data_IF_717824301278
#
_entry.id   IF_717824301278
#
_cell.length_a   1.000
_cell.length_b   1.000
_cell.length_c   1.000
_cell.angle_alpha   90.00
_cell.angle_beta   90.00
_cell.angle_gamma   90.00
#
_symmetry.space_group_name_H-M   'P 1'
#
loop_
_entity.id
_entity.type
_entity.pdbx_description
1 polymer ?
#
# COMPACT_ATOMS: atom_id res chain seq x y z
N UNK A 1 3.01 3.49 -6.91
CA UNK A 1 3.46 3.36 -5.33
C UNK A 1 5.06 3.38 -5.49
N UNK A 2 5.39 4.50 -4.58
CA UNK A 2 6.92 4.82 -4.52
C UNK A 2 7.60 4.57 -6.07
N UNK A 3 7.05 5.50 -7.32
CA UNK A 3 7.61 5.38 -8.25
C UNK A 3 7.09 7.04 -9.28
N UNK A 4 8.17 8.01 -9.77
CA UNK A 4 7.60 9.01 -10.56
C UNK A 4 7.67 8.93 -12.18
N UNK A 5 7.03 7.52 -12.67
CA UNK A 5 6.76 6.81 -13.60
C UNK A 5 6.25 8.18 -14.86
N UNK A 6 5.97 9.16 -14.73
CA UNK A 6 5.47 10.14 -15.72
C UNK A 6 6.75 10.96 -16.26
N UNK A 7 7.89 10.91 -15.14
CA UNK A 7 9.01 11.34 -15.51
C UNK A 7 9.91 10.63 -15.63
N UNK A 8 10.08 9.61 -15.23
CA UNK A 8 11.09 7.99 -15.09
C UNK A 8 11.20 7.38 -16.55
N UNK A 9 10.21 6.78 -16.98
CA UNK A 9 9.58 5.96 -18.05
C UNK A 9 9.51 6.70 -19.59
N UNK A 10 10.18 5.98 -20.29
CA UNK A 10 10.39 6.22 -21.65
C UNK A 10 9.43 6.82 -22.61
N UNK A 11 9.49 7.01 -23.71
CA UNK A 11 8.55 7.94 -24.65
C UNK A 11 6.86 7.86 -23.95
N UNK A 12 7.31 9.05 -22.79
CA UNK A 12 5.87 9.50 -22.68
C UNK A 12 4.54 9.68 -23.21
N UNK A 13 5.38 10.61 -24.19
CA UNK A 13 3.91 11.44 -25.31
C UNK A 13 3.36 10.53 -26.31
N UNK A 14 3.77 9.15 -26.57
CA UNK A 14 3.16 8.03 -27.15
C UNK A 14 2.10 7.39 -26.38
N UNK A 15 2.07 6.65 -25.16
CA UNK A 15 1.65 5.40 -24.37
C UNK A 15 1.39 6.31 -23.00
N UNK A 16 1.92 6.51 -22.09
CA UNK A 16 1.79 6.95 -20.89
C UNK A 16 1.13 8.17 -20.35
N UNK A 17 1.27 9.27 -21.17
CA UNK A 17 0.51 10.68 -20.92
C UNK A 17 -0.81 10.38 -21.23
N UNK A 18 -1.12 10.17 -22.56
CA UNK A 18 -2.20 9.38 -23.39
C UNK A 18 -3.29 8.16 -22.32
N UNK A 19 -2.75 7.44 -22.11
CA UNK A 19 -3.47 6.58 -21.14
C UNK A 19 -3.80 7.08 -19.79
N UNK A 20 -2.75 7.44 -19.10
CA UNK A 20 -3.15 7.97 -17.99
C UNK A 20 -4.16 9.17 -18.10
N UNK A 21 -4.53 9.99 -19.17
CA UNK A 21 -5.58 10.84 -19.11
C UNK A 21 -6.41 10.46 -19.69
N UNK A 22 -6.99 9.18 -20.36
CA UNK A 22 -7.85 8.30 -20.93
C UNK A 22 -8.63 8.22 -19.42
N UNK A 23 -10.34 8.53 -19.49
CA UNK A 23 -11.57 8.89 -18.78
C UNK A 23 -11.78 7.42 -18.46
N UNK A 24 -11.25 6.41 -19.22
CA UNK A 24 -11.75 4.94 -18.85
C UNK A 24 -11.05 4.73 -17.78
N UNK A 25 -9.74 5.10 -17.67
CA UNK A 25 -8.39 4.68 -16.22
C UNK A 25 -8.76 5.39 -14.90
N UNK A 26 -8.32 4.58 -14.05
CA UNK A 26 -8.08 5.45 -12.61
C UNK A 26 -6.88 5.17 -11.74
N UNK A 27 -6.17 5.90 -12.10
CA UNK A 27 -4.72 6.10 -12.02
C UNK A 27 -4.75 6.89 -10.69
N UNK A 28 -3.47 5.72 -9.34
CA UNK A 28 -3.42 6.17 -8.15
C UNK A 28 -1.95 6.49 -8.01
N UNK A 29 -1.33 7.04 -7.69
CA UNK A 29 -0.23 7.45 -6.58
C UNK A 29 -0.28 7.73 -5.73
N UNK A 30 1.14 7.21 -5.24
CA UNK A 30 1.33 7.29 -3.44
C UNK A 30 2.58 7.41 -3.62
N UNK A 31 2.87 9.02 -3.22
CA UNK A 31 4.19 9.65 -2.83
C UNK A 31 4.13 10.90 -1.71
N UNK A 32 5.52 10.95 -1.01
CA UNK A 32 5.40 11.84 -0.03
C UNK A 32 5.49 12.96 -0.74
N UNK A 33 5.10 13.12 -1.66
CA UNK A 33 5.73 14.72 -2.74
C UNK A 33 5.01 14.83 -4.05
N UNK A 34 4.53 16.12 -4.73
CA UNK A 34 3.54 16.37 -5.39
C UNK A 34 4.54 16.27 -7.08
N UNK A 35 5.20 14.91 -7.10
CA UNK A 35 5.82 14.49 -8.60
C UNK A 35 4.99 14.85 -9.44
N UNK A 36 5.74 14.86 -11.03
CA UNK A 36 5.06 14.56 -12.44
C UNK A 36 3.98 13.41 -12.55
N UNK A 37 4.25 12.32 -12.04
CA UNK A 37 2.99 11.58 -11.96
C UNK A 37 1.83 11.97 -10.88
N UNK A 38 2.24 12.12 -9.64
CA UNK A 38 1.31 12.73 -8.99
C UNK A 38 0.31 13.47 -9.74
N UNK A 39 0.76 14.46 -10.46
CA UNK A 39 0.07 15.49 -11.13
C UNK A 39 -0.62 15.18 -12.12
N UNK A 40 -0.49 13.99 -12.14
CA UNK A 40 -1.23 13.36 -13.54
C UNK A 40 -2.01 11.95 -13.42
N UNK A 41 -2.49 12.40 -11.91
CA UNK A 41 -2.89 11.13 -11.37
C UNK A 41 -4.25 11.04 -10.90
N UNK A 42 -5.66 10.95 -10.71
CA UNK A 42 -7.25 11.13 -10.39
C UNK A 42 -6.87 10.94 -8.86
N UNK A 43 -5.99 10.08 -8.45
CA UNK A 43 -6.05 9.97 -6.54
C UNK A 43 -4.59 10.12 -6.15
N UNK A 44 -4.12 10.93 -5.31
CA UNK A 44 -2.67 11.26 -4.57
C UNK A 44 -2.92 10.46 -3.19
N UNK A 45 -2.62 9.58 -2.85
CA UNK A 45 -2.22 9.41 -1.44
C UNK A 45 -0.98 9.69 -0.64
N UNK A 46 -1.22 10.61 0.21
CA UNK A 46 0.49 10.94 0.65
C UNK A 46 1.05 9.61 1.88
N UNK A 47 2.08 9.44 1.43
CA UNK A 47 3.20 8.73 1.78
C UNK A 47 4.39 8.67 2.78
N UNK A 48 4.23 8.29 3.78
CA UNK A 48 5.29 7.76 4.73
C UNK A 48 6.32 7.67 4.30
N UNK A 49 7.24 7.79 4.28
CA UNK A 49 9.34 7.87 3.69
C UNK A 49 10.40 7.76 4.77
N UNK A 50 11.05 7.04 3.88
CA UNK A 50 12.31 6.34 4.50
C UNK A 50 12.24 5.72 6.16
N UNK A 51 13.04 6.73 7.28
CA UNK A 51 12.84 7.10 8.27
C UNK A 51 11.74 7.10 9.25
N UNK A 52 10.66 7.35 8.46
CA UNK A 52 9.13 7.39 8.78
C UNK A 52 8.48 6.41 9.45
N UNK A 53 9.62 5.01 8.58
CA UNK A 53 8.49 4.07 8.98
C UNK A 53 9.99 2.67 9.49
N UNK A 54 9.46 1.67 10.27
CA UNK A 54 10.59 0.71 10.09
C UNK A 54 10.19 0.09 8.74
N UNK A 55 11.87 -0.48 8.27
CA UNK A 55 11.72 -0.59 7.54
C UNK A 55 13.42 -1.47 7.05
N UNK A 56 13.52 -2.67 5.97
CA UNK A 56 14.23 -2.99 5.36
C UNK A 56 14.74 -2.59 4.13
N UNK A 57 16.35 -2.93 3.62
CA UNK A 57 16.33 -2.92 1.98
C UNK A 57 17.62 -3.80 2.49
N UNK A 58 17.63 -4.23 1.20
CA UNK A 58 18.96 -5.10 0.57
C UNK A 58 19.71 -4.37 -0.55
N UNK A 59 21.12 -4.25 -0.03
CA UNK A 59 22.31 -4.04 -1.25
C UNK A 59 22.72 -4.68 -2.54
N UNK A 60 23.58 -4.18 -3.23
CA UNK A 60 23.60 -4.46 -4.62
C UNK A 60 24.75 -5.75 -4.51
N UNK A 61 25.50 -5.87 -3.11
CA UNK A 61 26.49 -7.11 -2.17
C UNK A 61 25.30 -8.35 -1.49
N UNK A 62 23.95 -7.80 -1.11
CA UNK A 62 23.39 -8.93 -0.97
C UNK A 62 23.34 -8.72 0.42
N UNK A 63 23.70 -7.54 0.97
CA UNK A 63 23.08 -7.01 2.39
C UNK A 63 21.87 -6.81 2.92
N UNK A 64 21.37 -7.53 3.84
CA UNK A 64 20.15 -7.00 4.38
C UNK A 64 20.48 -5.75 5.36
N UNK A 65 19.68 -5.48 5.25
CA UNK A 65 19.72 -3.62 6.51
C UNK A 65 18.84 -3.16 6.91
N UNK A 66 18.08 -3.63 8.36
CA UNK A 66 17.12 -3.03 8.59
C UNK A 66 17.45 -1.14 9.22
N UNK A 67 16.03 -1.28 9.76
CA UNK A 67 16.42 0.19 10.91
C UNK A 67 14.78 0.53 11.13
N UNK A 68 14.74 0.64 12.58
CA UNK A 68 13.75 1.24 13.10
C UNK A 68 13.45 3.01 12.99
N UNK A 69 11.95 2.99 12.84
CA UNK A 69 11.11 4.40 12.82
C UNK A 69 11.60 5.14 13.49
N UNK A 70 12.67 6.68 13.12
CA UNK A 70 12.93 7.39 13.98
C UNK A 70 12.23 8.74 14.33
N UNK A 71 11.29 9.14 13.36
CA UNK A 71 10.43 9.93 13.40
C UNK A 71 8.92 10.03 12.91
N UNK A 72 8.36 10.30 13.39
CA UNK A 72 6.64 9.88 12.33
C UNK A 72 6.37 10.84 11.22
N UNK A 73 5.33 10.46 10.52
CA UNK A 73 4.99 11.12 9.22
C UNK A 73 4.42 12.65 9.29
N UNK A 74 4.36 13.25 8.43
CA UNK A 74 3.69 14.43 8.78
C UNK A 74 1.93 14.12 8.30
N UNK A 75 1.21 15.03 9.05
CA UNK A 75 -0.05 14.75 8.74
C UNK A 75 -1.11 13.23 8.72
N UNK A 76 -1.43 13.59 7.69
CA UNK A 76 -2.37 11.89 7.68
C UNK A 76 -1.32 11.02 6.54
N UNK A 77 -0.17 11.06 6.62
CA UNK A 77 0.89 10.19 5.63
C UNK A 77 0.85 9.15 6.34
N UNK A 78 0.82 7.80 5.62
CA UNK A 78 1.12 6.34 5.40
C UNK A 78 1.93 5.91 4.86
N UNK A 79 2.52 4.76 5.49
CA UNK A 79 3.12 4.17 4.65
C UNK A 79 2.63 3.13 3.63
N UNK A 80 3.37 2.43 2.34
CA UNK A 80 2.83 2.06 1.51
C UNK A 80 2.64 0.88 2.12
N UNK A 81 3.06 0.04 2.95
CA UNK A 81 2.57 -0.86 3.87
C UNK A 81 1.52 -1.24 4.40
N UNK A 82 1.45 0.18 5.35
CA UNK A 82 -0.06 0.21 6.07
C UNK A 82 -1.14 0.55 4.64
N UNK A 83 -0.89 1.28 3.83
CA UNK A 83 -2.00 1.46 2.39
C UNK A 83 -2.35 0.14 1.81
N UNK A 84 -1.56 -0.53 1.61
CA UNK A 84 -1.42 -2.05 1.12
C UNK A 84 -2.45 -2.86 1.98
N UNK A 85 -2.61 -3.05 3.33
CA UNK A 85 -2.97 -3.72 4.49
C UNK A 85 -4.15 -3.10 4.60
N UNK A 86 -4.34 -1.83 5.06
CA UNK A 86 -5.49 -1.38 5.53
C UNK A 86 -6.86 -1.55 3.69
N UNK A 87 -6.07 -1.44 2.67
CA UNK A 87 -6.56 -1.69 1.22
C UNK A 87 -7.13 -2.93 1.44
N UNK A 88 -6.52 -4.17 2.00
CA UNK A 88 -6.98 -5.41 1.58
C UNK A 88 -8.09 -5.86 3.34
N UNK A 89 -8.46 -4.85 3.65
CA UNK A 89 -9.92 -5.20 4.71
C UNK A 89 -11.14 -4.91 3.91
N UNK A 90 -10.73 -4.28 2.33
CA UNK A 90 -12.22 -4.04 2.09
C UNK A 90 -12.30 -5.21 0.99
N UNK A 91 -12.16 -5.81 0.85
CA UNK A 91 -11.96 -7.21 0.30
C UNK A 91 -12.88 -8.35 0.77
N UNK A 92 -13.26 -9.31 0.83
CA UNK A 92 -14.02 -10.57 1.58
C UNK A 92 -13.90 -11.41 0.01
N UNK A 93 -13.35 -12.42 0.95
CA UNK A 93 -12.94 -13.29 0.00
C UNK A 93 -13.82 -13.91 -0.98
N UNK A 94 -15.34 -14.01 -1.03
CA UNK A 94 -16.29 -13.95 -2.03
C UNK A 94 -16.18 -12.86 -3.33
N UNK A 95 -16.06 -11.81 -3.32
CA UNK A 95 -15.78 -10.82 -4.08
C UNK A 95 -14.54 -10.94 -5.08
N UNK A 96 -13.51 -11.65 -4.33
CA UNK A 96 -11.72 -11.97 -5.17
C UNK A 96 -11.64 -13.30 -5.17
N UNK A 97 -12.47 -14.54 -4.63
CA UNK A 97 -11.69 -15.37 -4.75
C UNK A 97 -13.09 -16.48 -6.30
N UNK A 98 -12.83 -17.21 -7.04
CA UNK A 98 -13.51 -18.34 -7.56
C UNK A 98 -14.42 -19.22 -6.48
N UNK A 99 -15.45 -19.33 -6.91
CA UNK A 99 -16.21 -20.97 -5.85
C UNK A 99 -15.74 -21.90 -5.59
N UNK A 100 -14.82 -22.30 -7.06
CA UNK A 100 -14.33 -23.24 -6.48
C UNK A 100 -13.31 -23.49 -5.91
N UNK A 101 -12.47 -22.31 -5.35
CA UNK A 101 -11.52 -22.46 -4.53
C UNK A 101 -12.13 -21.78 -2.62
N UNK A 102 -13.12 -21.28 -2.93
CA UNK A 102 -13.88 -21.54 -1.45
C UNK A 102 -14.51 -22.53 -1.10
N UNK A 103 -14.53 -23.63 -2.20
CA UNK A 103 -15.44 -24.58 -1.74
C UNK A 103 -14.55 -25.97 -0.90
N UNK A 104 -13.02 -25.24 -1.12
CA UNK A 104 -11.78 -26.25 -1.25
C UNK A 104 -11.68 -25.70 0.28
N UNK A 105 -11.68 -24.45 1.11
CA UNK A 105 -11.50 -23.83 1.81
C UNK A 105 -13.20 -23.28 2.39
N UNK A 106 -13.97 -23.71 3.03
CA UNK A 106 -15.55 -22.92 3.32
C UNK A 106 -15.02 -22.11 5.04
N UNK A 107 -13.99 -22.25 5.71
CA UNK A 107 -13.77 -21.88 7.01
C UNK A 107 -13.57 -20.17 6.21
N UNK A 108 -12.86 -20.11 5.03
CA UNK A 108 -12.43 -18.57 4.55
C UNK A 108 -13.39 -17.86 4.04
N UNK A 109 -14.42 -18.23 4.18
CA UNK A 109 -15.84 -17.31 3.72
C UNK A 109 -16.28 -16.36 4.39
N UNK A 110 -16.82 -15.33 4.08
CA UNK A 110 -16.87 -14.48 4.37
C UNK A 110 -15.39 -13.63 5.58
N UNK A 111 -14.65 -13.92 5.40
CA UNK A 111 -13.45 -12.96 5.78
C UNK A 111 -13.00 -11.91 5.17
N UNK A 112 -12.26 -10.91 4.97
CA UNK A 112 -11.46 -10.19 4.46
C UNK A 112 -10.00 -10.80 4.41
N UNK A 113 -9.46 -10.06 2.62
CA UNK A 113 -8.58 -10.78 2.72
C UNK A 113 -7.23 -10.21 3.97
N UNK A 114 -7.54 -9.08 4.61
CA UNK A 114 -6.75 -9.31 5.84
C UNK A 114 -7.07 -10.76 6.95
N UNK A 115 -7.98 -10.53 6.71
CA UNK A 115 -8.09 -11.39 7.68
C UNK A 115 -7.42 -13.10 7.53
N UNK A 116 -7.51 -13.21 6.57
CA UNK A 116 -6.85 -14.53 5.82
C UNK A 116 -5.42 -14.28 5.95
N UNK A 117 -4.76 -12.97 5.78
CA UNK A 117 -3.29 -12.91 5.48
C UNK A 117 -2.66 -13.12 7.29
N UNK A 118 -3.62 -11.87 7.85
CA UNK A 118 -2.91 -11.26 8.95
C UNK A 118 -3.55 -11.34 10.25
N UNK A 119 -5.19 -11.33 10.27
CA UNK A 119 -5.95 -11.92 11.31
C UNK A 119 -5.07 -13.11 12.09
N UNK A 120 -4.20 -13.75 12.19
CA UNK A 120 -4.14 -14.93 13.09
C UNK A 120 -3.43 -14.41 14.22
N UNK A 121 -3.58 -15.03 16.06
CA UNK A 121 -3.77 -14.74 16.76
C UNK A 121 -2.00 -13.77 17.44
N UNK A 122 -1.11 -13.67 16.80
CA UNK A 122 0.24 -13.15 16.91
C UNK A 122 0.36 -11.84 16.13
N UNK A 123 -1.02 -11.19 15.20
CA UNK A 123 -0.80 -10.11 14.02
C UNK A 123 -0.43 -8.69 15.25
N UNK A 124 -1.63 -8.98 16.03
CA UNK A 124 -1.89 -7.87 17.18
C UNK A 124 -0.43 -7.32 18.10
N UNK A 125 0.33 -8.23 17.53
CA UNK A 125 1.85 -7.91 18.57
C UNK A 125 2.69 -7.23 17.38
N UNK A 126 2.21 -6.88 16.16
CA UNK A 126 2.88 -6.18 15.16
C UNK A 126 3.13 -4.43 15.86
N UNK A 127 3.95 -3.91 16.21
CA UNK A 127 3.55 -2.81 16.54
C UNK A 127 3.66 -1.62 15.30
N UNK A 128 2.27 -0.94 15.46
CA UNK A 128 2.15 -0.03 14.32
C UNK A 128 0.76 -0.27 13.68
N UNK A 129 0.51 -1.48 13.81
CA UNK A 129 -1.35 -1.97 13.19
C UNK A 129 -2.15 -1.98 14.26
N UNK A 130 -1.67 -1.25 15.21
CA UNK A 130 -3.08 -0.76 15.85
C UNK A 130 -4.47 -0.26 15.64
N UNK A 131 -5.46 -1.35 15.09
CA UNK A 131 -6.34 -0.89 15.16
C UNK A 131 -7.69 -0.30 16.31
N UNK A 132 -7.74 0.72 16.52
CA UNK A 132 -8.21 1.06 18.05
C UNK A 132 -7.85 2.33 18.54
N UNK A 133 -8.45 3.12 18.70
CA UNK A 133 -7.90 4.29 19.35
C UNK A 133 -7.17 4.27 20.70
N UNK A 134 -6.45 5.51 20.80
CA UNK A 134 -5.89 5.86 22.30
C UNK A 134 -7.32 7.04 22.36
N UNK A 135 -7.95 7.01 23.36
CA UNK A 135 -8.64 8.14 24.04
C UNK A 135 -7.34 8.89 24.65
N UNK A 136 -7.94 10.14 24.33
CA UNK A 136 -6.47 11.12 24.77
C UNK A 136 -6.73 11.28 26.16
N UNK A 137 -5.52 10.67 26.75
CA UNK A 137 -5.34 11.48 27.80
C UNK A 137 -3.70 11.97 27.92
#
# INVERSE_FOLDING_TARGET
MCTNNMQAGPNINEERMPGWRDPRNFIIVSDPYPTVSALAADLILPTAMWVEKEGAYGNAERRTQFWRQQVQAPGEAKSDLWQLVQFSRRFKTEEVWPEELLAKKPELRGKTLYEVLYATAGSEQIPGIRTGGRSAE
#
